data_IF_738722537265
#
_entry.id   IF_738722537265
#
_cell.length_a   1.000
_cell.length_b   1.000
_cell.length_c   1.000
_cell.angle_alpha   90.00
_cell.angle_beta   90.00
_cell.angle_gamma   90.00
#
_symmetry.space_group_name_H-M   'P 1'
#
loop_
_entity.id
_entity.type
_entity.pdbx_description
1 polymer ?
#
# COMPACT_ATOMS: atom_id res chain seq x y z
N UNK A 1 5.46 34.20 13.89
CA UNK A 1 6.47 33.25 13.09
C UNK A 1 4.96 33.02 12.05
N UNK A 2 5.05 33.62 11.00
CA UNK A 2 3.25 33.34 10.20
C UNK A 2 4.24 32.45 9.05
N UNK A 3 4.38 30.79 9.88
CA UNK A 3 4.92 29.50 8.85
C UNK A 3 4.96 28.52 9.54
N UNK A 4 3.37 28.62 10.54
CA UNK A 4 2.76 27.70 11.46
C UNK A 4 2.53 25.83 10.69
N UNK A 5 3.22 25.28 11.97
CA UNK A 5 2.89 23.72 11.27
C UNK A 5 1.61 23.02 10.74
N UNK A 6 0.44 23.75 11.53
CA UNK A 6 -0.87 23.89 10.59
C UNK A 6 -0.92 24.39 9.45
N UNK A 7 -0.31 24.86 8.76
CA UNK A 7 -0.26 25.27 7.56
C UNK A 7 0.86 24.50 6.57
N UNK A 8 1.83 23.35 6.82
CA UNK A 8 2.32 22.29 6.81
C UNK A 8 1.43 20.92 6.70
N UNK A 9 0.66 20.71 8.07
CA UNK A 9 -0.17 19.99 8.22
C UNK A 9 -1.35 20.01 6.96
N UNK A 10 -1.91 20.87 6.66
CA UNK A 10 -2.92 20.88 5.71
C UNK A 10 -2.11 20.75 4.06
N UNK A 11 -1.20 21.39 4.18
CA UNK A 11 -0.43 20.89 2.69
C UNK A 11 -0.48 19.49 2.39
N UNK A 12 0.18 18.45 3.62
CA UNK A 12 0.60 17.55 3.42
C UNK A 12 -1.36 16.36 3.28
N UNK A 13 -2.25 17.15 3.91
CA UNK A 13 -3.50 16.86 3.88
C UNK A 13 -4.25 16.80 2.73
N UNK A 14 -4.23 18.12 1.61
CA UNK A 14 -3.65 18.17 0.49
C UNK A 14 -2.94 17.24 -0.47
N UNK A 15 -1.84 16.91 -0.33
CA UNK A 15 -1.17 16.20 -0.70
C UNK A 15 -1.70 14.54 -0.72
N UNK A 16 -2.39 13.92 -0.19
CA UNK A 16 -2.91 12.99 0.70
C UNK A 16 -4.93 12.99 -0.15
N UNK A 17 -5.21 13.92 -0.17
CA UNK A 17 -6.65 13.75 -0.54
C UNK A 17 -6.25 13.92 -2.25
N UNK A 18 -5.07 14.55 -2.91
CA UNK A 18 -4.70 14.12 -4.30
C UNK A 18 -4.98 12.97 -4.90
N UNK A 19 -4.30 11.78 -4.01
CA UNK A 19 -3.94 10.35 -4.13
C UNK A 19 -5.40 9.60 -4.59
N UNK A 20 -6.26 10.22 -3.57
CA UNK A 20 -7.72 9.10 -3.83
C UNK A 20 -8.44 9.84 -5.03
N UNK A 21 -8.65 9.31 -6.02
CA UNK A 21 -9.62 9.33 -7.40
C UNK A 21 -11.13 9.82 -6.43
N UNK A 22 -11.89 10.59 -7.52
CA UNK A 22 -12.87 10.96 -7.20
C UNK A 22 -14.00 9.92 -7.57
N UNK A 23 -13.76 8.86 -8.13
CA UNK A 23 -14.32 8.14 -8.20
C UNK A 23 -14.50 7.33 -6.86
N UNK A 24 -13.23 6.65 -5.94
CA UNK A 24 -12.69 5.80 -5.13
C UNK A 24 -13.43 6.83 -3.20
N UNK A 25 -13.57 7.81 -3.29
CA UNK A 25 -14.36 8.44 -2.26
C UNK A 25 -15.90 7.94 -2.09
N UNK A 26 -15.45 8.08 -0.13
CA UNK A 26 -16.76 7.22 -0.08
C UNK A 26 -17.41 8.29 0.89
N UNK A 27 -18.67 8.13 1.38
CA UNK A 27 -19.21 9.00 2.69
C UNK A 27 -19.05 8.31 3.85
N UNK A 28 -18.23 8.98 4.88
CA UNK A 28 -17.86 8.27 6.05
C UNK A 28 -19.17 8.04 6.87
N UNK A 29 -19.96 7.00 7.09
CA UNK A 29 -20.82 6.42 8.04
C UNK A 29 -20.25 5.70 8.86
N UNK A 30 -20.76 5.36 10.31
CA UNK A 30 -20.28 4.45 11.11
C UNK A 30 -20.48 2.51 10.67
N UNK A 31 -21.49 2.86 9.30
CA UNK A 31 -21.30 1.68 8.53
C UNK A 31 -20.12 1.04 8.38
N UNK A 32 -19.10 2.08 7.26
CA UNK A 32 -17.92 2.15 7.14
C UNK A 32 -17.03 0.75 8.67
N UNK A 33 -17.06 1.25 9.36
CA UNK A 33 -16.43 0.32 10.52
C UNK A 33 -17.06 -1.05 10.79
N UNK A 34 -16.09 -2.01 10.74
CA UNK A 34 -14.74 -1.84 10.49
C UNK A 34 -14.46 -1.93 9.33
N UNK A 35 -13.47 -1.42 8.61
CA UNK A 35 -13.14 -0.98 7.24
C UNK A 35 -12.86 -2.35 6.49
N UNK A 36 -12.02 -3.68 6.75
CA UNK A 36 -12.27 -4.67 5.94
C UNK A 36 -13.54 -5.34 5.98
N UNK A 37 -14.74 -5.24 6.37
CA UNK A 37 -16.44 -5.60 6.47
C UNK A 37 -16.18 -4.88 4.87
N UNK A 38 -16.76 -2.98 5.41
CA UNK A 38 -17.03 -2.25 4.20
C UNK A 38 -16.00 -2.74 2.94
N UNK A 39 -14.37 -3.11 2.80
CA UNK A 39 -13.83 -3.22 1.95
C UNK A 39 -14.58 -4.58 0.88
N UNK A 40 -14.73 -5.27 1.79
CA UNK A 40 -15.37 -6.95 1.74
C UNK A 40 -16.48 -6.51 0.74
N UNK A 41 -17.63 -5.40 1.17
CA UNK A 41 -18.86 -5.56 0.34
C UNK A 41 -19.10 -4.18 -0.56
N UNK A 42 -17.82 -3.45 -1.04
CA UNK A 42 -18.09 -2.05 -1.55
C UNK A 42 -18.41 -2.81 -3.31
N UNK A 43 -19.55 -2.20 -4.03
CA UNK A 43 -19.29 -2.29 -5.42
C UNK A 43 -17.55 -1.32 -5.92
N UNK A 44 -17.31 -1.39 -5.28
CA UNK A 44 -16.38 -0.35 -6.00
C UNK A 44 -14.98 -1.28 -6.66
N UNK A 45 -15.07 -2.50 -6.38
CA UNK A 45 -14.33 -3.52 -7.06
C UNK A 45 -15.17 -4.25 -8.41
N UNK A 46 -14.36 -4.34 -9.24
CA UNK A 46 -14.91 -5.07 -10.27
C UNK A 46 -15.10 -6.28 -9.99
N UNK A 47 -15.82 -6.96 -10.90
CA UNK A 47 -16.86 -8.06 -10.19
C UNK A 47 -15.86 -9.41 -9.92
N UNK A 48 -14.15 -9.27 -10.54
CA UNK A 48 -13.23 -10.52 -10.37
C UNK A 48 -12.43 -10.03 -8.93
N UNK A 49 -12.18 -9.02 -8.61
CA UNK A 49 -11.29 -8.29 -7.82
C UNK A 49 -11.54 -9.13 -6.27
N UNK A 50 -13.12 -8.99 -5.82
CA UNK A 50 -12.85 -9.76 -4.09
C UNK A 50 -12.25 -10.66 -3.76
N UNK A 51 -12.63 -12.04 -4.58
CA UNK A 51 -11.41 -13.01 -4.51
C UNK A 51 -9.93 -12.91 -4.43
N UNK A 52 -9.47 -12.12 -4.76
CA UNK A 52 -7.87 -11.99 -4.81
C UNK A 52 -7.51 -11.06 -3.91
N UNK A 53 -8.44 -10.37 -3.01
CA UNK A 53 -7.59 -9.31 -2.01
C UNK A 53 -8.07 -10.32 -0.80
N UNK A 54 -8.69 -11.75 -1.04
CA UNK A 54 -8.60 -13.13 0.19
C UNK A 54 -7.26 -13.56 0.13
N UNK A 55 -6.81 -13.38 -0.86
CA UNK A 55 -5.35 -14.73 -1.47
C UNK A 55 -4.28 -14.40 -0.29
N UNK A 56 -3.88 -14.86 0.28
CA UNK A 56 -2.38 -14.90 0.96
C UNK A 56 -1.30 -14.49 -0.30
N UNK A 57 -0.04 -13.89 0.35
CA UNK A 57 1.06 -13.73 -0.84
C UNK A 57 1.59 -14.73 -1.71
N UNK A 58 1.55 -16.13 -1.15
CA UNK A 58 1.74 -17.28 -1.73
C UNK A 58 1.10 -17.52 -2.99
N UNK A 59 -0.67 -17.65 -2.59
CA UNK A 59 -1.35 -17.97 -3.35
C UNK A 59 -1.71 -16.32 -4.41
N UNK A 60 -1.62 -15.87 -4.28
CA UNK A 60 -1.21 -13.94 -4.78
C UNK A 60 -0.42 -14.55 -6.08
N UNK A 61 1.15 -14.76 -5.72
CA UNK A 61 2.23 -15.06 -6.56
C UNK A 61 1.76 -16.19 -7.30
N UNK A 62 1.25 -17.12 -7.05
CA UNK A 62 1.04 -18.37 -7.73
C UNK A 62 -0.17 -18.27 -9.23
N UNK A 63 -0.93 -17.22 -8.57
CA UNK A 63 -1.97 -16.52 -9.47
C UNK A 63 -1.71 -15.52 -10.48
N UNK A 64 -0.79 -15.00 -10.01
CA UNK A 64 -0.10 -14.31 -11.02
C UNK A 64 0.96 -14.97 -11.84
N UNK A 65 1.76 -16.24 -11.29
CA UNK A 65 2.50 -16.92 -12.39
C UNK A 65 2.15 -17.97 -12.90
N UNK A 66 0.68 -18.56 -12.49
CA UNK A 66 -0.33 -19.06 -13.50
C UNK A 66 -1.06 -18.11 -14.54
N UNK A 67 -0.57 -16.55 -14.94
CA UNK A 67 -1.26 -15.85 -15.28
C UNK A 67 -3.07 -15.44 -15.08
N UNK A 68 -3.48 -16.08 -14.51
CA UNK A 68 -5.01 -15.63 -13.85
C UNK A 68 -5.28 -14.18 -13.94
N UNK A 69 -4.19 -13.94 -12.43
CA UNK A 69 -4.21 -12.16 -12.60
C UNK A 69 -3.17 -11.38 -12.91
N UNK A 70 -3.07 -10.83 -13.59
CA UNK A 70 -2.22 -9.88 -13.78
C UNK A 70 -1.39 -8.57 -12.96
N UNK A 71 -0.52 -8.62 -12.88
CA UNK A 71 0.14 -7.45 -11.64
C UNK A 71 -0.72 -6.19 -12.24
N UNK A 72 -0.44 -5.81 -13.05
CA UNK A 72 -1.89 -4.09 -13.14
C UNK A 72 -3.34 -4.35 -12.10
N UNK A 73 -3.94 -5.73 -12.77
CA UNK A 73 -4.94 -5.52 -11.94
C UNK A 73 -5.02 -5.97 -10.64
N UNK A 74 -4.01 -7.00 -9.86
CA UNK A 74 -3.71 -7.22 -8.59
C UNK A 74 -3.43 -5.20 -8.02
N UNK A 75 -2.08 -4.89 -8.44
CA UNK A 75 -1.98 -3.59 -7.72
C UNK A 75 -3.25 -2.11 -7.82
N UNK A 76 -4.05 -2.40 -9.27
CA UNK A 76 -5.23 -1.54 -9.06
C UNK A 76 -6.14 -2.00 -7.81
N UNK A 77 -6.29 -3.65 -7.67
CA UNK A 77 -7.42 -4.02 -6.86
C UNK A 77 -7.21 -3.48 -5.73
N UNK A 78 -5.72 -4.04 -4.91
CA UNK A 78 -4.86 -3.26 -3.70
C UNK A 78 -5.02 -1.66 -3.32
N UNK A 79 -4.42 -1.00 -4.35
CA UNK A 79 -4.93 0.29 -4.87
C UNK A 79 -6.46 0.86 -4.30
N UNK A 80 -7.07 0.64 -4.59
CA UNK A 80 -8.41 0.95 -4.33
C UNK A 80 -8.40 0.18 -3.01
N UNK A 81 -8.58 -0.76 -2.53
CA UNK A 81 -8.84 -1.11 -0.90
C UNK A 81 -8.08 -0.29 -0.35
N UNK A 82 -6.38 0.27 -0.51
CA UNK A 82 -5.57 0.91 0.54
C UNK A 82 -6.45 2.23 0.31
N UNK A 83 -6.99 2.74 -0.87
CA UNK A 83 -7.78 4.31 -0.42
C UNK A 83 -8.96 3.93 0.15
N UNK A 84 -9.74 2.80 0.13
CA UNK A 84 -11.35 2.55 1.07
C UNK A 84 -10.18 2.51 2.48
N UNK A 85 -9.26 1.57 2.73
CA UNK A 85 -8.62 1.81 4.05
C UNK A 85 -8.47 3.15 4.42
N UNK A 86 -7.68 4.27 3.64
CA UNK A 86 -7.58 5.22 4.22
C UNK A 86 -8.35 6.32 4.87
N UNK A 87 -9.25 6.32 4.19
CA UNK A 87 -10.97 7.32 4.36
C UNK A 87 -11.57 6.69 5.72
N UNK A 88 -11.18 5.44 6.02
CA UNK A 88 -11.91 5.33 7.12
C UNK A 88 -10.77 5.32 8.29
N UNK A 89 -10.05 4.17 7.78
CA UNK A 89 -8.53 4.54 9.54
C UNK A 89 -7.75 5.44 9.25
N UNK A 90 -6.97 6.39 8.17
CA UNK A 90 -6.16 7.01 7.95
C UNK A 90 -4.62 5.94 8.53
N UNK A 91 -4.38 5.13 8.06
CA UNK A 91 -3.52 3.97 7.77
C UNK A 91 -2.25 4.57 6.72
N UNK A 92 -2.59 5.45 5.79
CA UNK A 92 -1.31 5.60 4.79
C UNK A 92 -0.66 7.03 5.22
N UNK A 93 0.29 6.83 5.02
CA UNK A 93 1.02 8.16 4.58
C UNK A 93 1.33 8.96 3.57
N UNK A 94 1.16 7.90 2.76
CA UNK A 94 1.96 8.57 1.00
C UNK A 94 1.52 7.08 0.25
N UNK A 95 0.84 7.39 -0.94
CA UNK A 95 0.67 6.40 -2.23
C UNK A 95 0.68 6.96 -2.87
N UNK A 96 1.61 6.10 -3.56
CA UNK A 96 2.51 6.45 -5.33
C UNK A 96 2.04 5.40 -6.27
N UNK A 97 0.56 5.37 -6.42
CA UNK A 97 -0.62 4.66 -7.25
C UNK A 97 -0.02 5.12 -8.47
N UNK A 98 0.74 6.01 -9.35
CA UNK A 98 0.86 6.25 -10.33
C UNK A 98 2.19 5.42 -10.71
N UNK A 99 3.21 5.24 -10.00
CA UNK A 99 4.79 4.84 -9.99
C UNK A 99 4.26 3.32 -9.55
N UNK A 100 3.52 2.61 -8.58
CA UNK A 100 2.96 0.90 -8.81
C UNK A 100 2.25 0.61 -9.90
N UNK A 101 1.57 1.46 -10.57
CA UNK A 101 0.79 0.90 -11.49
C UNK A 101 2.22 0.56 -13.13
N UNK A 102 2.56 1.55 -13.06
CA UNK A 102 4.19 1.43 -13.72
C UNK A 102 4.70 0.17 -13.85
N UNK A 103 5.18 -0.01 -12.66
CA UNK A 103 6.20 -0.90 -11.75
C UNK A 103 5.49 -2.53 -12.64
N UNK A 104 3.64 -2.67 -12.14
CA UNK A 104 2.73 -2.94 -12.42
C UNK A 104 2.95 -3.98 -14.27
N UNK A 105 2.89 -2.84 -14.93
CA UNK A 105 2.80 -2.91 -16.46
C UNK A 105 4.29 -3.82 -16.83
N UNK A 106 5.27 -3.12 -16.71
CA UNK A 106 6.64 -3.23 -16.18
C UNK A 106 6.56 -4.51 -16.11
N UNK A 107 6.38 -5.19 -15.33
CA UNK A 107 6.49 -6.61 -14.61
C UNK A 107 5.48 -7.59 -15.55
N UNK A 108 4.52 -7.45 -15.76
CA UNK A 108 3.78 -8.25 -17.02
C UNK A 108 4.37 -8.38 -18.25
N UNK A 109 4.77 -6.90 -18.76
CA UNK A 109 6.01 -7.28 -20.04
C UNK A 109 6.66 -7.67 -19.62
N UNK A 110 7.56 -8.05 -18.34
CA UNK A 110 9.09 -9.30 -17.83
C UNK A 110 8.23 -10.54 -18.11
N UNK A 111 7.10 -10.82 -17.70
CA UNK A 111 6.70 -12.24 -17.16
C UNK A 111 6.36 -12.48 -18.96
N UNK A 112 5.63 -11.80 -19.88
CA UNK A 112 5.66 -12.56 -21.29
C UNK A 112 7.05 -12.61 -22.03
N UNK A 113 8.11 -11.67 -21.61
CA UNK A 113 9.21 -11.80 -22.40
C UNK A 113 9.79 -12.90 -22.15
N UNK A 114 10.25 -13.05 -20.56
CA UNK A 114 11.17 -13.91 -19.70
C UNK A 114 10.68 -14.63 -18.59
N UNK A 115 9.35 -14.50 -17.95
CA UNK A 115 8.45 -15.18 -17.45
C UNK A 115 9.45 -14.55 -15.61
N UNK A 116 9.24 -15.09 -14.83
CA UNK A 116 9.31 -14.40 -13.22
C UNK A 116 10.37 -13.80 -13.30
N UNK A 117 10.29 -12.31 -12.57
CA UNK A 117 11.17 -11.89 -12.44
C UNK A 117 12.32 -12.29 -11.06
N UNK A 118 11.13 -12.64 -9.88
CA UNK A 118 11.57 -12.78 -8.59
C UNK A 118 10.46 -13.46 -7.84
N UNK A 119 11.51 -14.39 -6.64
CA UNK A 119 10.45 -14.73 -5.50
C UNK A 119 8.60 -13.95 -5.51
N UNK A 120 9.04 -12.61 -5.57
CA UNK A 120 7.86 -11.55 -4.97
C UNK A 120 6.96 -11.05 -5.96
N UNK A 121 7.35 -11.71 -7.50
CA UNK A 121 6.80 -11.07 -8.80
C UNK A 121 5.41 -10.81 -8.73
N UNK A 122 5.45 -9.43 -8.92
CA UNK A 122 3.57 -8.48 -9.04
C UNK A 122 2.89 -9.00 -7.79
N UNK A 123 3.44 -9.31 -7.16
CA UNK A 123 3.09 -8.90 -5.45
C UNK A 123 3.12 -7.68 -4.42
N UNK A 124 1.79 -6.94 -4.39
CA UNK A 124 2.03 -5.53 -3.77
C UNK A 124 2.45 -5.72 -2.31
N UNK A 125 3.58 -4.70 -1.61
CA UNK A 125 4.19 -5.22 -0.57
C UNK A 125 3.57 -3.05 -0.20
N UNK A 126 3.33 -3.43 1.18
CA UNK A 126 3.26 -2.26 2.16
C UNK A 126 4.59 -2.21 2.89
N UNK A 127 5.16 -1.02 3.05
CA UNK A 127 6.56 -0.22 3.77
C UNK A 127 6.13 0.46 4.42
N UNK A 128 6.55 0.59 5.73
CA UNK A 128 6.72 1.65 6.96
C UNK A 128 7.34 2.77 6.01
N UNK A 129 6.86 4.03 6.78
CA UNK A 129 6.92 5.70 6.26
C UNK A 129 8.59 5.68 6.81
N UNK A 130 9.55 4.27 7.44
CA UNK A 130 10.48 5.17 7.87
C UNK A 130 11.69 4.81 7.01
N UNK A 131 11.52 4.11 6.08
CA UNK A 131 12.19 3.55 4.65
C UNK A 131 11.93 4.39 3.33
N UNK A 132 13.68 5.27 3.59
CA UNK A 132 13.66 5.82 1.98
C UNK A 132 13.66 5.31 0.87
N UNK A 133 12.61 6.17 0.01
CA UNK A 133 12.28 5.13 -1.68
C UNK A 133 12.90 6.99 -2.50
N UNK A 134 13.57 6.13 -3.04
CA UNK A 134 13.82 6.86 -4.27
C UNK A 134 13.05 8.15 -4.92
N UNK A 135 13.82 9.16 -5.08
CA UNK A 135 12.10 10.43 -5.40
C UNK A 135 11.30 10.71 -4.81
N UNK A 136 11.25 10.31 -3.55
CA UNK A 136 10.27 10.87 -2.50
C UNK A 136 10.87 11.46 -1.30
N UNK A 137 10.04 12.13 -0.63
CA UNK A 137 10.61 12.35 0.65
C UNK A 137 10.40 11.47 1.69
N UNK A 138 10.97 11.39 2.72
CA UNK A 138 11.10 10.74 3.88
C UNK A 138 10.30 11.28 5.30
N UNK A 139 8.81 11.00 5.63
CA UNK A 139 8.47 11.60 6.64
C UNK A 139 8.43 11.21 7.65
N UNK A 140 8.87 9.45 7.67
CA UNK A 140 9.12 8.98 9.40
C UNK A 140 7.96 9.17 10.55
N UNK A 141 7.16 9.61 9.92
CA UNK A 141 5.98 9.95 10.75
C UNK A 141 6.03 11.64 11.82
N UNK A 142 7.07 12.13 10.99
CA UNK A 142 7.00 13.64 11.58
C UNK A 142 7.09 14.67 10.44
N UNK A 143 6.29 15.48 10.59
CA UNK A 143 5.78 16.49 9.94
C UNK A 143 7.04 17.72 9.21
N UNK A 144 8.19 17.65 10.32
CA UNK A 144 8.95 18.43 9.96
C UNK A 144 10.12 17.94 8.43
N UNK A 145 9.87 16.25 8.52
CA UNK A 145 10.64 15.45 7.92
C UNK A 145 10.09 15.78 6.44
N UNK A 146 8.76 16.04 6.27
CA UNK A 146 7.92 16.25 4.76
C UNK A 146 9.09 17.62 3.96
N UNK A 147 9.29 18.26 4.40
CA UNK A 147 10.03 19.88 4.36
C UNK A 147 11.49 19.54 3.83
N UNK A 148 11.97 17.77 4.22
CA UNK A 148 13.67 17.59 3.86
C UNK A 148 13.62 17.44 2.38
N UNK A 149 14.65 17.36 1.85
CA UNK A 149 14.97 17.07 0.53
C UNK A 149 14.82 15.55 0.11
N UNK A 150 13.94 15.16 -1.22
CA UNK A 150 13.71 14.05 -1.47
C UNK A 150 14.73 13.35 -1.43
N UNK A 151 14.62 11.73 -1.03
CA UNK A 151 15.97 10.93 -1.53
C UNK A 151 16.41 10.53 -2.52
N UNK A 152 18.09 10.21 -2.37
CA UNK A 152 18.16 10.07 -3.82
C UNK A 152 18.20 8.30 -4.37
N UNK A 153 17.91 7.68 -3.05
CA UNK A 153 18.37 6.19 -3.19
C UNK A 153 17.51 5.60 -2.23
N UNK A 154 16.82 4.75 -2.80
CA UNK A 154 15.98 3.45 -1.99
C UNK A 154 17.08 2.86 -0.86
N UNK A 155 16.15 2.83 0.51
CA UNK A 155 16.70 1.65 1.42
C UNK A 155 17.21 0.28 1.05
N UNK A 156 17.81 -0.04 1.65
CA UNK A 156 18.69 -1.93 0.85
C UNK A 156 17.40 -2.86 1.33
N UNK A 157 16.04 -2.71 2.08
CA UNK A 157 15.35 -3.30 1.94
C UNK A 157 14.30 -2.97 0.87
N UNK A 158 13.97 -1.86 0.64
CA UNK A 158 13.25 -1.60 -0.46
C UNK A 158 13.92 -1.80 -2.17
N UNK A 159 15.04 -2.26 -2.20
CA UNK A 159 15.88 -1.99 -3.53
C UNK A 159 16.12 -4.03 -3.35
N UNK A 160 16.20 -4.47 -2.27
CA UNK A 160 16.19 -6.04 -2.42
C UNK A 160 14.17 -6.71 -2.87
N UNK A 161 13.49 -5.81 -2.52
CA UNK A 161 11.60 -5.98 -2.09
C UNK A 161 12.00 -5.90 -3.99
N UNK A 162 12.23 -4.52 -4.46
CA UNK A 162 12.45 -4.37 -6.05
C UNK A 162 12.67 -5.17 -6.74
N UNK A 163 13.86 -6.04 -6.33
CA UNK A 163 14.83 -6.73 -6.94
C UNK A 163 13.92 -8.23 -7.11
N UNK A 164 13.51 -8.68 -5.98
CA UNK A 164 12.42 -9.67 -6.07
C UNK A 164 11.10 -9.70 -6.79
N UNK A 165 10.83 -8.87 -7.57
CA UNK A 165 9.47 -8.74 -8.47
C UNK A 165 8.44 -8.04 -8.03
N UNK A 166 8.44 -7.57 -6.81
CA UNK A 166 7.80 -6.69 -6.18
C UNK A 166 7.22 -5.54 -7.27
N UNK A 167 5.49 -5.95 -6.93
CA UNK A 167 4.49 -5.23 -7.56
C UNK A 167 4.26 -3.93 -7.64
N UNK A 168 4.99 -2.76 -6.23
CA UNK A 168 4.87 -1.53 -6.15
C UNK A 168 4.70 -1.69 -4.75
N UNK A 169 5.57 -0.43 -3.82
CA UNK A 169 5.49 -0.40 -2.47
C UNK A 169 5.00 0.92 -2.31
N UNK A 170 3.86 0.51 -1.36
CA UNK A 170 2.77 1.73 -0.61
C UNK A 170 3.30 1.90 1.11
N UNK A 171 3.52 3.43 0.94
CA UNK A 171 3.79 3.79 2.34
C UNK A 171 2.72 3.82 3.62
N UNK A 172 2.31 3.25 4.09
CA UNK A 172 1.60 2.38 5.10
C UNK A 172 2.36 3.07 6.91
N UNK A 173 1.58 4.25 7.46
CA UNK A 173 1.78 4.56 8.55
C UNK A 173 0.73 4.40 9.40
N UNK A 174 0.86 3.60 10.63
CA UNK A 174 -0.07 3.19 12.06
C UNK A 174 0.13 4.56 12.87
N UNK A 175 -1.10 5.09 12.77
CA UNK A 175 -0.86 6.58 13.48
C UNK A 175 -1.13 6.10 15.29
N UNK A 176 0.22 5.81 15.90
CA UNK A 176 0.24 5.78 17.40
C UNK A 176 1.52 6.45 17.96
N UNK A 177 2.04 6.98 18.88
CA UNK A 177 2.93 8.39 18.78
C UNK A 177 3.86 7.83 18.64
N UNK A 178 4.60 9.12 18.14
CA UNK A 178 5.91 9.43 18.02
C UNK A 178 7.21 8.64 18.75
N UNK A 179 7.96 8.42 18.30
CA UNK A 179 9.27 7.25 18.39
C UNK A 179 9.05 5.79 18.48
N UNK A 180 9.71 5.21 17.54
CA UNK A 180 10.05 3.56 18.16
C UNK A 180 9.52 2.69 19.22
N UNK A 181 7.93 2.90 19.41
CA UNK A 181 7.54 1.92 20.29
C UNK A 181 7.08 1.10 19.50
N UNK A 182 7.41 -0.47 19.64
CA UNK A 182 6.53 -1.45 18.57
C UNK A 182 5.71 -1.77 19.15
N UNK A 183 4.09 -1.88 19.27
CA UNK A 183 3.27 -3.00 19.50
C UNK A 183 2.64 -2.24 18.41
N UNK A 184 2.01 -4.11 18.17
CA UNK A 184 1.26 -4.56 17.23
C UNK A 184 0.72 -4.45 15.56
N UNK A 185 2.17 -4.84 14.95
CA UNK A 185 1.78 -5.39 13.42
C UNK A 185 0.76 -6.45 13.51
N UNK A 186 -0.89 -5.91 12.90
CA UNK A 186 -1.89 -7.06 13.28
C UNK A 186 -3.54 -7.12 12.17
N UNK A 187 -2.59 -6.29 10.86
CA UNK A 187 -3.74 -6.04 10.07
C UNK A 187 -3.15 -6.63 8.50
N UNK A 188 -2.19 -7.53 8.12
CA UNK A 188 -1.88 -7.94 7.05
C UNK A 188 -1.46 -9.12 6.83
N UNK A 189 -1.19 -10.03 7.96
CA UNK A 189 -1.05 -11.48 7.89
C UNK A 189 -2.10 -12.62 8.60
N UNK A 190 -2.72 -13.21 8.33
CA UNK A 190 -3.10 -14.45 9.28
C UNK A 190 -3.40 -15.11 8.02
N UNK A 191 -2.53 -16.34 8.06
CA UNK A 191 -2.64 -17.60 7.77
C UNK A 191 -3.09 -18.66 8.92
N UNK A 192 -4.21 -19.46 9.17
CA UNK A 192 -4.79 -20.06 9.86
C UNK A 192 -3.74 -20.93 10.55
N UNK A 193 -3.57 -20.95 12.04
CA UNK A 193 -3.23 -21.74 12.57
C UNK A 193 -3.94 -21.64 13.82
N UNK A 194 -4.66 -22.56 13.95
CA UNK A 194 -5.12 -22.94 16.12
C UNK A 194 -4.11 -24.02 16.41
N UNK A 195 -4.20 -23.41 17.82
CA UNK A 195 -3.73 -24.14 18.56
C UNK A 195 -4.83 -24.53 19.59
N UNK A 196 -4.80 -25.82 19.69
CA UNK A 196 -6.09 -26.18 20.75
C UNK A 196 -5.75 -25.96 22.66
N UNK A 197 -6.93 -26.16 22.95
CA UNK A 197 -6.97 -25.79 24.51
C UNK A 197 -6.35 -27.14 25.24
N UNK A 198 -5.20 -26.07 26.15
CA UNK A 198 -5.04 -26.72 27.08
C UNK A 198 -4.57 -25.58 28.60
#
# INVERSE_FOLDING_TARGET
MPNGWQSQATAYDQQLAVFIPAEWKIDLTPEVYPAIDYIRRSDLFAQDEPPLLKLDATALRDAIASRKYTTLAVTSAYATSAALAQQSTNCLSNCFLQEAKERAKWLDEQMEAKGHWGPLHGVPISVKCTYSLAGHYLSCGCLTDVSKPVQKEDSVIISILRAGGGGGAFHGHNRHPSIHHASRNRLLSWSHSEPSQF
#
